data_IF_437564397893
#
_entry.id   IF_437564397893
#
_cell.length_a   1.000
_cell.length_b   1.000
_cell.length_c   1.000
_cell.angle_alpha   90.00
_cell.angle_beta   90.00
_cell.angle_gamma   90.00
#
_symmetry.space_group_name_H-M   'P 1'
#
loop_
_entity.id
_entity.type
_entity.pdbx_description
1 polymer ?
#
# COMPACT_ATOMS: atom_id res chain seq x y z
N UNK A 1 -0.11 -2.96 12.48
CA UNK A 1 0.92 -3.22 11.46
C UNK A 1 1.81 -4.40 12.24
N UNK A 2 1.96 -4.40 12.76
CA UNK A 2 2.58 -5.59 13.07
C UNK A 2 2.98 -7.10 12.84
N UNK A 3 1.14 -7.07 13.20
CA UNK A 3 0.82 -8.54 12.84
C UNK A 3 0.27 -9.17 11.48
N UNK A 4 -0.05 -7.51 10.71
CA UNK A 4 -0.83 -7.75 9.93
C UNK A 4 -0.26 -8.86 8.82
N UNK A 5 0.83 -8.89 8.59
CA UNK A 5 1.56 -9.46 7.72
C UNK A 5 1.17 -11.29 7.79
N UNK A 6 1.12 -11.46 9.51
CA UNK A 6 0.37 -12.79 9.60
C UNK A 6 -0.96 -12.95 9.99
N UNK A 7 -1.62 -12.05 10.10
CA UNK A 7 -3.09 -12.06 10.19
C UNK A 7 -3.47 -12.29 9.02
N UNK A 8 -3.55 -11.21 8.01
CA UNK A 8 -3.99 -11.13 6.80
C UNK A 8 -3.36 -12.27 5.42
N UNK A 9 -3.40 -13.16 5.94
CA UNK A 9 -2.45 -13.45 4.10
C UNK A 9 -2.97 -13.37 3.39
N UNK A 10 -3.75 -13.47 3.33
CA UNK A 10 -4.81 -13.51 1.76
C UNK A 10 -4.69 -12.48 0.77
N UNK A 11 -4.00 -11.44 1.60
CA UNK A 11 -3.85 -9.88 1.45
C UNK A 11 -2.54 -9.67 0.88
N UNK A 12 -1.38 -11.05 1.52
CA UNK A 12 0.06 -10.56 0.74
C UNK A 12 0.08 -10.51 -0.69
N UNK A 13 1.15 -9.59 -1.11
CA UNK A 13 1.61 -9.24 -2.07
C UNK A 13 2.83 -9.66 -2.33
N UNK A 14 3.70 -9.30 -1.43
CA UNK A 14 5.61 -9.52 -1.12
C UNK A 14 5.82 -9.35 0.10
N UNK A 15 6.65 -9.98 0.19
CA UNK A 15 7.72 -9.47 0.91
C UNK A 15 8.71 -9.01 -0.02
N UNK A 16 9.87 -8.21 0.63
CA UNK A 16 10.77 -7.60 0.27
C UNK A 16 11.66 -7.14 1.14
N UNK A 17 13.01 -6.83 0.75
CA UNK A 17 14.43 -6.91 1.86
C UNK A 17 14.46 -6.34 3.27
N UNK A 18 13.47 -5.13 2.76
CA UNK A 18 12.80 -4.31 4.06
C UNK A 18 11.64 -4.17 4.45
N UNK A 19 10.80 -4.43 3.51
CA UNK A 19 9.28 -4.13 3.85
C UNK A 19 8.30 -5.49 3.15
N UNK A 20 7.27 -5.40 3.86
CA UNK A 20 5.75 -6.02 3.51
C UNK A 20 5.60 -5.05 2.70
N UNK A 21 4.52 -5.77 1.55
CA UNK A 21 3.62 -4.92 1.18
C UNK A 21 2.10 -6.36 0.95
N UNK A 22 1.10 -5.58 0.69
CA UNK A 22 -0.16 -5.93 1.37
C UNK A 22 -1.13 -4.79 0.58
N UNK A 23 -2.31 -5.74 0.23
CA UNK A 23 -3.30 -5.21 -0.20
C UNK A 23 -4.23 -4.78 1.05
N UNK A 24 -4.94 -3.70 0.90
CA UNK A 24 -5.88 -3.08 1.79
C UNK A 24 -7.64 -4.08 1.70
N UNK A 25 -7.69 -4.38 2.30
CA UNK A 25 -9.06 -5.62 2.80
C UNK A 25 -9.94 -4.77 2.11
N UNK A 26 -9.98 -3.03 2.60
CA UNK A 26 -11.32 -2.17 1.84
C UNK A 26 -10.83 -1.44 0.63
N UNK A 27 -11.53 -2.22 -0.58
CA UNK A 27 -11.25 -1.48 -2.15
C UNK A 27 -11.61 -0.39 -2.48
N UNK A 28 -12.40 0.05 -1.59
CA UNK A 28 -13.22 1.39 -1.93
C UNK A 28 -12.19 2.22 -3.16
N UNK A 29 -11.03 2.56 -2.75
CA UNK A 29 -9.96 2.95 -4.16
C UNK A 29 -9.50 1.76 -4.64
N UNK A 30 -9.78 1.21 -5.52
CA UNK A 30 -9.19 -0.06 -5.96
C UNK A 30 -7.09 0.25 -6.19
N UNK A 31 -6.77 -0.71 -6.10
CA UNK A 31 -5.89 -1.37 -5.88
C UNK A 31 -4.51 -0.32 -4.45
N UNK A 32 -5.96 -0.16 -3.60
CA UNK A 32 -4.93 0.57 -2.15
C UNK A 32 -4.55 -0.23 -1.82
N UNK A 33 -3.01 -0.50 -1.15
CA UNK A 33 -1.70 -1.11 -0.98
C UNK A 33 -0.98 -0.50 0.52
N UNK A 34 -0.78 -1.05 1.33
CA UNK A 34 0.43 -0.88 2.33
C UNK A 34 1.46 -0.96 2.33
N UNK A 35 2.32 -0.43 2.68
CA UNK A 35 4.19 -0.86 2.45
C UNK A 35 4.10 -0.68 4.27
N UNK A 36 4.58 -1.74 4.75
CA UNK A 36 5.01 -1.04 6.13
C UNK A 36 6.66 -1.76 6.57
N UNK A 37 7.62 -1.36 7.59
CA UNK A 37 8.79 -1.90 7.42
C UNK A 37 8.74 -3.29 8.28
N UNK A 38 9.77 -3.81 7.91
CA UNK A 38 9.86 -5.03 8.67
C UNK A 38 10.59 -4.88 10.34
N UNK A 39 11.52 -3.82 10.34
CA UNK A 39 11.75 -2.73 11.75
C UNK A 39 10.59 -2.19 12.23
N UNK A 40 10.49 -2.44 13.63
CA UNK A 40 9.37 -1.61 14.23
C UNK A 40 9.72 -0.41 14.64
N UNK A 41 10.13 0.38 13.91
CA UNK A 41 10.29 1.82 14.40
C UNK A 41 8.92 2.70 13.57
N UNK A 42 8.71 3.74 14.22
CA UNK A 42 7.86 4.64 13.70
C UNK A 42 7.99 5.97 12.87
N UNK A 43 9.08 6.25 13.34
CA UNK A 43 9.91 7.63 12.53
C UNK A 43 10.70 7.07 11.26
N UNK A 44 10.84 8.21 10.05
CA UNK A 44 11.75 7.87 9.26
C UNK A 44 13.26 8.72 10.11
N UNK A 45 13.39 8.92 11.02
CA UNK A 45 14.79 9.23 11.33
C UNK A 45 15.12 8.44 12.18
N UNK A 46 14.80 7.26 12.43
CA UNK A 46 14.46 6.57 13.34
C UNK A 46 15.42 5.43 12.76
N UNK A 47 15.74 5.54 11.43
CA UNK A 47 16.30 4.71 9.99
C UNK A 47 17.87 5.25 9.69
N UNK A 48 18.79 4.18 9.69
CA UNK A 48 19.62 5.25 8.95
C UNK A 48 19.72 5.18 7.68
N UNK A 49 20.68 6.29 7.29
CA UNK A 49 20.72 6.51 5.63
C UNK A 49 20.31 5.88 4.52
N UNK A 50 20.97 5.15 5.09
CA UNK A 50 21.07 3.30 3.89
C UNK A 50 19.82 2.82 4.03
N UNK A 51 19.17 2.12 5.36
CA UNK A 51 18.48 1.23 5.24
C UNK A 51 17.08 2.38 4.91
N UNK A 52 16.98 3.65 5.25
CA UNK A 52 15.72 4.74 4.75
C UNK A 52 16.21 5.09 3.17
N UNK A 53 16.95 4.78 2.31
CA UNK A 53 17.02 4.98 1.19
C UNK A 53 16.49 3.61 0.50
N UNK A 54 17.10 2.47 1.16
CA UNK A 54 16.58 0.81 0.39
C UNK A 54 14.95 1.26 0.93
N UNK A 55 14.64 1.70 2.06
CA UNK A 55 12.69 1.57 2.05
C UNK A 55 12.26 2.41 1.35
N UNK A 56 12.92 3.54 0.59
CA UNK A 56 12.41 4.63 -0.13
C UNK A 56 12.44 3.94 -1.57
N UNK A 57 13.38 2.98 -1.88
CA UNK A 57 13.18 2.70 -2.97
C UNK A 57 12.25 1.19 -3.23
N UNK A 58 12.08 0.35 -2.52
CA UNK A 58 10.42 -0.93 -1.72
C UNK A 58 9.02 -0.15 -2.27
N UNK A 59 8.86 1.20 -1.42
CA UNK A 59 8.29 2.27 -1.72
C UNK A 59 7.81 2.55 -3.23
N UNK A 60 8.75 3.09 -3.73
CA UNK A 60 8.57 2.92 -4.72
C UNK A 60 8.20 2.62 -6.02
N UNK A 61 8.87 1.23 -5.91
CA UNK A 61 8.87 0.19 -6.27
C UNK A 61 7.56 -0.31 -6.49
N UNK A 62 6.18 -0.86 -5.54
CA UNK A 62 5.05 -0.60 -5.59
C UNK A 62 3.99 0.26 -6.19
N UNK A 63 4.58 1.49 -6.10
CA UNK A 63 3.70 2.36 -6.46
C UNK A 63 3.81 2.35 -8.19
N UNK A 64 5.12 2.19 -8.40
CA UNK A 64 5.39 2.09 -10.03
C UNK A 64 4.67 0.95 -10.44
N UNK A 65 4.26 -0.23 -9.88
CA UNK A 65 3.87 -1.40 -10.21
C UNK A 65 2.31 -0.89 -10.06
N UNK A 66 2.10 -0.41 -9.55
CA UNK A 66 1.00 -0.22 -9.07
C UNK A 66 0.44 0.80 -10.22
N UNK A 67 1.32 1.57 -10.75
CA UNK A 67 0.69 2.68 -11.95
C UNK A 67 0.58 1.42 -13.31
N UNK A 68 1.10 0.81 -13.66
CA UNK A 68 1.90 -0.26 -14.42
C UNK A 68 0.25 -1.00 -14.33
N UNK A 69 0.17 -1.46 -13.43
CA UNK A 69 -1.14 -2.57 -13.17
C UNK A 69 -2.47 -1.76 -13.59
N UNK A 70 -2.63 -0.60 -13.20
CA UNK A 70 -4.48 -0.02 -13.24
C UNK A 70 -3.81 1.08 -13.53
N UNK A 71 -3.02 1.67 -14.32
CA UNK A 71 -2.81 3.44 -15.07
C UNK A 71 -3.86 4.05 -14.41
N UNK A 72 -3.99 4.45 -13.06
CA UNK A 72 -4.35 5.56 -12.55
C UNK A 72 -4.02 6.84 -12.92
N UNK A 73 -4.36 7.75 -12.58
CA UNK A 73 -4.36 9.45 -12.95
C UNK A 73 -3.20 10.02 -12.03
N UNK A 74 -3.08 9.56 -10.59
CA UNK A 74 -2.20 9.48 -9.94
C UNK A 74 -1.80 8.72 -8.66
N UNK A 75 -0.70 8.63 -8.12
CA UNK A 75 -0.55 7.78 -6.57
C UNK A 75 -0.88 8.55 -5.74
N UNK A 76 -1.77 8.61 -4.86
CA UNK A 76 -1.04 9.17 -3.20
C UNK A 76 0.00 8.05 -2.65
N UNK A 77 0.83 8.84 -1.87
CA UNK A 77 1.65 8.86 -0.42
C UNK A 77 1.22 9.17 0.38
N UNK A 78 0.82 8.29 1.81
CA UNK A 78 0.69 9.16 2.66
C UNK A 78 1.27 8.15 3.76
N UNK A 79 2.16 8.78 5.03
CA UNK A 79 2.57 8.28 5.85
C UNK A 79 2.22 9.07 7.61
N UNK A 80 1.26 8.72 7.39
CA UNK A 80 0.77 8.87 8.44
C UNK A 80 1.21 7.81 10.02
N UNK A 81 0.49 6.60 10.78
CA UNK A 81 1.14 6.34 11.85
C UNK A 81 0.66 6.87 13.48
N UNK A 82 -0.48 7.31 13.13
CA UNK A 82 -1.11 8.11 14.62
C UNK A 82 -2.16 7.57 15.46
N UNK A 83 -2.76 6.14 14.34
CA UNK A 83 -3.36 5.45 15.29
C UNK A 83 -2.58 3.64 15.34
N UNK A 84 -1.80 3.56 14.50
CA UNK A 84 -0.68 2.40 14.63
C UNK A 84 0.46 3.29 14.59
N UNK A 85 1.26 3.19 15.65
CA UNK A 85 2.45 3.71 15.51
C UNK A 85 3.85 2.58 15.09
N UNK A 86 3.46 1.89 13.59
CA UNK A 86 4.40 1.03 13.13
C UNK A 86 4.79 1.79 11.65
N UNK A 87 6.01 2.39 11.19
CA UNK A 87 6.23 3.32 10.37
C UNK A 87 5.23 2.37 8.98
N UNK A 88 4.33 2.84 8.28
CA UNK A 88 3.27 2.46 7.28
C UNK A 88 2.73 3.55 6.01
N UNK A 89 3.31 3.08 4.85
CA UNK A 89 2.48 3.97 4.10
C UNK A 89 1.21 3.02 3.15
N UNK A 90 0.42 4.49 3.06
CA UNK A 90 -0.64 4.03 2.14
C UNK A 90 -0.09 4.62 0.93
N UNK A 91 -0.74 3.47 0.01
CA UNK A 91 -0.11 3.51 -1.36
C UNK A 91 -1.31 3.63 -2.09
N UNK A 92 -2.26 4.84 -2.63
CA UNK A 92 -3.20 4.93 -3.22
C UNK A 92 -3.24 5.07 -4.43
N UNK A 93 -4.14 4.53 -5.54
CA UNK A 93 -4.20 4.68 -6.93
C UNK A 93 -5.16 5.65 -6.74
N UNK A 94 -5.17 6.91 -7.81
CA UNK A 94 -6.15 7.75 -7.94
C UNK A 94 -6.73 7.56 -9.55
N UNK A 95 -7.91 8.27 -9.07
CA UNK A 95 -8.68 8.39 -10.60
C UNK A 95 -9.46 10.03 -10.50
N UNK A 96 -9.55 10.11 -11.61
CA UNK A 96 -10.08 11.75 -11.91
C UNK A 96 -11.76 11.50 -11.49
N UNK A 97 -12.31 9.95 -11.89
CA UNK A 97 -13.56 9.68 -12.03
C UNK A 97 -13.85 9.77 -10.33
N UNK A 98 -12.56 9.30 -9.53
CA UNK A 98 -13.10 8.48 -8.21
C UNK A 98 -13.88 9.95 -7.29
N UNK A 99 -14.88 9.02 -6.32
CA UNK A 99 -16.04 10.04 -5.69
C UNK A 99 -15.54 11.02 -5.45
N UNK A 100 -14.55 10.94 -4.96
CA UNK A 100 -13.63 12.13 -3.50
C UNK A 100 -12.47 12.53 -4.28
N UNK A 101 -12.31 12.63 -5.30
CA UNK A 101 -11.13 13.56 -5.99
C UNK A 101 -11.45 14.79 -6.45
N UNK A 102 -10.50 15.79 -6.09
CA UNK A 102 -8.90 15.59 -6.01
C UNK A 102 -8.46 15.92 -4.55
N UNK A 103 -9.39 15.20 -3.87
CA UNK A 103 -9.52 15.62 -2.26
C UNK A 103 -8.69 14.16 -1.68
N UNK A 104 -7.66 13.98 -0.39
CA UNK A 104 -7.26 12.89 -0.02
C UNK A 104 -8.53 12.14 0.59
N UNK A 105 -7.89 10.58 0.76
CA UNK A 105 -9.04 9.84 0.25
C UNK A 105 -9.50 9.64 2.79
N UNK A 106 -9.49 10.35 3.38
CA UNK A 106 -9.78 10.44 4.12
C UNK A 106 -10.68 12.15 4.65
N UNK A 107 -11.22 12.48 3.59
CA UNK A 107 -11.80 13.57 2.98
C UNK A 107 -13.39 13.37 3.82
N UNK A 108 -14.16 12.62 3.37
CA UNK A 108 -15.27 12.16 4.17
C UNK A 108 -15.44 10.31 4.21
N UNK A 109 -16.44 9.70 5.24
CA UNK A 109 -16.61 8.62 5.47
C UNK A 109 -17.12 8.21 4.25
N UNK A 110 -16.77 6.78 4.21
CA UNK A 110 -17.49 5.99 2.56
C UNK A 110 -17.70 4.58 3.53
N UNK A 111 -18.50 3.77 3.04
CA UNK A 111 -18.51 2.57 2.93
C UNK A 111 -17.36 1.65 3.00
N UNK A 112 -17.06 0.39 3.34
CA UNK A 112 -15.89 -0.08 2.72
C UNK A 112 -16.32 -1.09 1.19
N UNK A 113 -15.45 -1.63 0.62
CA UNK A 113 -16.24 -2.38 -0.40
C UNK A 113 -15.15 -3.87 -0.08
N UNK A 114 -15.76 -4.48 -0.01
CA UNK A 114 -15.28 -6.00 0.73
C UNK A 114 -15.26 -6.89 -0.99
N UNK A 115 -14.19 -7.38 -1.10
CA UNK A 115 -13.94 -8.12 -2.69
C UNK A 115 -14.27 -9.33 -2.30
N UNK A 116 -14.61 -10.72 -2.87
CA UNK A 116 -14.73 -11.94 -2.84
C UNK A 116 -13.02 -12.15 -3.12
N UNK A 117 -12.65 -13.56 -2.39
CA UNK A 117 -11.24 -14.12 -2.63
C UNK A 117 -10.48 -14.12 -3.74
N UNK A 118 -11.45 -14.22 -4.64
CA UNK A 118 -11.33 -14.75 -6.21
C UNK A 118 -10.95 -13.60 -6.55
N UNK A 119 -11.63 -12.28 -6.20
CA UNK A 119 -11.22 -10.96 -6.89
C UNK A 119 -9.76 -10.25 -5.92
N UNK A 120 -9.29 -10.49 -5.12
CA UNK A 120 -8.13 -10.32 -4.31
C UNK A 120 -7.36 -10.77 -4.62
N UNK A 121 -7.24 -12.05 -5.08
CA UNK A 121 -6.51 -12.70 -5.69
C UNK A 121 -5.75 -12.64 -6.95
N UNK A 122 -6.71 -11.92 -7.49
CA UNK A 122 -6.89 -11.62 -9.08
C UNK A 122 -6.08 -10.20 -8.87
N UNK A 123 -6.46 -9.40 -8.47
CA UNK A 123 -5.47 -8.23 -8.09
C UNK A 123 -4.19 -7.79 -7.98
N UNK A 124 -4.06 -8.77 -6.32
CA UNK A 124 -2.80 -9.25 -6.24
C UNK A 124 -1.40 -9.86 -7.01
N UNK A 125 -2.28 -10.74 -7.75
CA UNK A 125 -1.51 -11.11 -8.99
C UNK A 125 -0.83 -10.32 -10.11
N UNK A 126 -2.38 -9.13 -10.40
CA UNK A 126 -1.89 -8.43 -11.23
C UNK A 126 -0.74 -7.15 -10.68
N UNK A 127 -1.08 -7.00 -9.51
CA UNK A 127 0.21 -6.06 -8.48
C UNK A 127 1.71 -7.03 -8.60
N UNK A 128 1.84 -8.43 -8.43
CA UNK A 128 2.73 -8.63 -8.53
C UNK A 128 3.71 -8.95 -9.87
N UNK A 129 3.02 -9.64 -11.15
CA UNK A 129 3.41 -9.52 -12.44
C UNK A 129 3.91 -8.01 -12.82
N UNK A 130 3.28 -7.06 -12.00
CA UNK A 130 4.25 -5.67 -12.39
C UNK A 130 5.39 -5.60 -11.54
N UNK A 131 5.49 -5.89 -10.18
CA UNK A 131 6.80 -5.78 -10.17
C UNK A 131 7.92 -6.73 -10.07
N UNK A 132 7.48 -7.72 -10.57
CA UNK A 132 8.30 -8.62 -11.33
C UNK A 132 9.17 -7.73 -12.57
N UNK A 133 8.96 -6.61 -13.20
CA UNK A 133 9.56 -6.66 -14.06
C UNK A 133 10.44 -5.77 -14.07
#
# INVERSE_FOLDING_TARGET
>A
MCTKWQDEPSLRIAELDRCYLTLNRDQFFPGYCFVFTKDHVTELFHLDAETRQAVMEEVTSLAAALHRAFRPDKINYELLGNMVPHMHWHIVPRFAGDRLWPRPIWSEPHDEVILSEAEYAARINRIRQELSR
#
